data_IF_676781046439
#
_entry.id   IF_676781046439
#
_cell.length_a   1.000
_cell.length_b   1.000
_cell.length_c   1.000
_cell.angle_alpha   90.00
_cell.angle_beta   90.00
_cell.angle_gamma   90.00
#
_symmetry.space_group_name_H-M   'P 1'
#
loop_
_entity.id
_entity.type
_entity.pdbx_description
1 polymer ?
#
# COMPACT_ATOMS: atom_id res chain seq x y z
N UNK A 1 -17.76 -12.43 -10.98
CA UNK A 1 -16.39 -12.57 -11.58
C UNK A 1 -15.40 -11.68 -10.43
N UNK A 2 -14.49 -11.77 -9.59
CA UNK A 2 -13.85 -10.95 -8.95
C UNK A 2 -12.24 -10.68 -9.50
N UNK A 3 -11.53 -9.94 -9.63
CA UNK A 3 -9.73 -9.69 -10.24
C UNK A 3 -9.16 -8.82 -9.08
N UNK A 4 -8.26 -9.97 -8.75
CA UNK A 4 -7.09 -9.24 -7.31
C UNK A 4 -5.99 -8.80 -9.11
N UNK A 5 -5.47 -7.31 -8.66
CA UNK A 5 -4.45 -6.85 -9.29
C UNK A 5 -3.33 -6.48 -8.51
N UNK A 6 -1.67 -7.06 -8.91
CA UNK A 6 -0.84 -6.34 -7.93
C UNK A 6 -0.55 -5.24 -9.17
N UNK A 7 0.04 -3.86 -8.32
CA UNK A 7 0.46 -2.82 -8.92
C UNK A 7 1.66 -2.08 -8.54
N UNK A 8 2.44 -1.30 -9.22
CA UNK A 8 3.83 -0.64 -8.99
C UNK A 8 2.57 0.90 -9.07
N UNK A 9 3.28 1.62 -8.24
CA UNK A 9 2.90 3.56 -8.55
C UNK A 9 4.39 3.83 -7.96
N UNK A 10 5.16 4.77 -8.62
CA UNK A 10 6.09 5.12 -8.41
C UNK A 10 6.75 6.45 -8.88
N UNK A 11 7.45 7.14 -8.43
CA UNK A 11 8.30 8.02 -9.16
C UNK A 11 7.46 9.38 -8.98
N UNK A 12 7.25 10.17 -9.58
CA UNK A 12 6.22 11.27 -9.63
C UNK A 12 4.41 11.00 -9.39
N UNK A 13 3.97 9.89 -9.80
CA UNK A 13 2.66 9.78 -9.22
C UNK A 13 2.69 9.31 -7.63
N UNK A 14 3.64 9.35 -6.88
CA UNK A 14 3.43 9.50 -5.77
C UNK A 14 2.75 10.84 -5.03
N UNK A 15 2.80 11.77 -5.70
CA UNK A 15 2.12 12.78 -5.29
C UNK A 15 0.78 13.12 -5.86
N UNK A 16 -0.30 12.17 -6.90
CA UNK A 16 -1.34 12.14 -6.79
C UNK A 16 -2.00 11.10 -5.50
N UNK A 17 -3.42 11.94 -5.41
CA UNK A 17 -4.29 11.43 -4.37
C UNK A 17 -4.96 10.22 -4.47
N UNK A 18 -5.52 10.21 -3.67
CA UNK A 18 -6.48 8.36 -4.14
C UNK A 18 -7.12 8.39 -5.18
N UNK A 19 -8.21 9.54 -4.99
CA UNK A 19 -9.07 9.89 -5.84
C UNK A 19 -8.64 10.23 -7.12
N UNK A 20 -7.45 11.05 -7.26
CA UNK A 20 -6.82 10.79 -8.82
C UNK A 20 -6.80 9.67 -9.16
N UNK A 21 -5.87 8.91 -8.58
CA UNK A 21 -5.25 7.46 -9.14
C UNK A 21 -7.00 6.63 -9.44
N UNK A 22 -7.91 7.20 -8.77
CA UNK A 22 -8.97 6.06 -9.10
C UNK A 22 -9.25 6.35 -10.10
N UNK A 23 -9.30 7.68 -10.60
CA UNK A 23 -9.89 8.29 -11.76
C UNK A 23 -9.20 7.94 -12.86
N UNK A 24 -7.44 7.50 -12.81
CA UNK A 24 -6.63 6.91 -13.86
C UNK A 24 -7.03 5.54 -14.28
N UNK A 25 -7.13 4.96 -12.73
CA UNK A 25 -7.60 3.65 -12.99
C UNK A 25 -8.98 2.90 -13.89
N UNK A 26 -9.98 3.78 -13.79
CA UNK A 26 -11.31 4.29 -14.43
C UNK A 26 -11.00 4.32 -15.91
N UNK A 27 -9.74 5.57 -16.11
CA UNK A 27 -9.84 5.93 -17.52
C UNK A 27 -8.73 4.59 -18.36
N UNK A 28 -7.79 3.64 -17.58
CA UNK A 28 -7.16 2.98 -17.98
C UNK A 28 -8.23 1.51 -18.21
N UNK A 29 -8.82 1.02 -17.20
CA UNK A 29 -9.65 -0.13 -17.87
C UNK A 29 -10.89 0.55 -18.82
N UNK A 30 -11.32 1.45 -18.88
CA UNK A 30 -12.36 1.81 -19.88
C UNK A 30 -11.23 1.98 -21.56
N UNK A 31 -10.14 2.21 -21.59
CA UNK A 31 -9.18 1.67 -22.84
C UNK A 31 -8.75 0.83 -23.07
N UNK A 32 -8.68 0.00 -21.64
CA UNK A 32 -8.33 -1.25 -22.37
C UNK A 32 -9.48 -2.44 -22.67
N UNK A 33 -10.60 -1.85 -22.48
CA UNK A 33 -12.19 -2.41 -22.38
C UNK A 33 -12.31 -3.61 -21.65
N UNK A 34 -11.65 -3.31 -20.25
CA UNK A 34 -12.23 -3.86 -19.43
C UNK A 34 -13.33 -3.24 -18.41
N UNK A 35 -14.57 -3.94 -18.57
CA UNK A 35 -15.82 -3.04 -18.23
C UNK A 35 -15.79 -3.80 -16.28
N UNK A 36 -15.78 -3.01 -15.25
CA UNK A 36 -16.12 -3.68 -14.16
C UNK A 36 -17.75 -3.65 -14.22
N UNK A 37 -18.15 -4.54 -12.94
CA UNK A 37 -19.76 -4.41 -13.21
C UNK A 37 -19.76 -3.15 -11.71
N UNK A 38 -21.08 -2.59 -11.95
CA UNK A 38 -21.49 -1.63 -11.15
C UNK A 38 -22.06 -1.47 -9.68
N UNK A 39 -22.17 -0.64 -9.19
CA UNK A 39 -23.14 -1.10 -7.85
C UNK A 39 -24.78 -0.48 -8.27
N UNK A 40 -25.62 -1.29 -7.43
CA UNK A 40 -26.72 -1.15 -7.15
C UNK A 40 -27.00 0.80 -6.60
N UNK A 41 -28.39 1.37 -7.30
CA UNK A 41 -28.57 2.47 -6.89
C UNK A 41 -28.47 3.54 -7.83
N UNK A 42 -29.10 5.18 -7.57
CA UNK A 42 -29.48 5.91 -7.78
C UNK A 42 -28.06 6.30 -9.14
N UNK A 43 -27.21 5.91 -8.52
CA UNK A 43 -25.35 6.79 -8.98
C UNK A 43 -25.14 5.73 -8.79
N UNK A 44 -24.95 4.89 -9.90
CA UNK A 44 -23.97 3.14 -9.71
C UNK A 44 -22.43 3.96 -10.22
N UNK A 45 -21.79 3.46 -9.46
CA UNK A 45 -20.24 3.28 -9.29
C UNK A 45 -19.54 1.84 -9.99
N UNK A 46 -18.56 2.31 -10.52
CA UNK A 46 -17.84 0.56 -11.01
C UNK A 46 -17.14 0.50 -9.62
N UNK A 47 -17.81 -0.98 -9.50
CA UNK A 47 -16.88 -1.84 -8.41
C UNK A 47 -15.43 -2.00 -8.36
N UNK A 48 -14.98 -1.07 -8.48
CA UNK A 48 -12.96 -1.06 -8.13
C UNK A 48 -12.70 -0.85 -7.01
N UNK A 49 -11.92 -1.23 -6.38
CA UNK A 49 -11.34 -1.20 -4.72
C UNK A 49 -10.13 -1.37 -4.82
N UNK A 50 -9.82 -0.39 -3.66
CA UNK A 50 -8.19 -0.67 -3.03
C UNK A 50 -8.23 -0.67 -1.60
N UNK A 51 -7.95 -2.09 -1.39
CA UNK A 51 -8.35 -2.70 0.25
C UNK A 51 -7.57 -1.84 1.02
N UNK A 52 -6.58 -1.52 0.82
CA UNK A 52 -5.47 -0.12 1.44
C UNK A 52 -4.90 0.91 0.54
N UNK A 53 -5.61 2.13 0.73
CA UNK A 53 -5.39 3.47 0.45
C UNK A 53 -3.63 3.34 0.35
N UNK A 54 -2.73 4.27 -0.49
CA UNK A 54 -1.37 4.57 -0.24
C UNK A 54 -1.52 6.03 0.10
N UNK A 55 -0.93 6.17 1.24
CA UNK A 55 -0.64 7.35 1.55
C UNK A 55 -0.17 8.49 0.36
N UNK A 56 -0.19 9.65 0.46
CA UNK A 56 0.13 10.98 -0.24
C UNK A 56 1.75 10.95 -0.18
N UNK A 57 2.20 11.17 -1.42
CA UNK A 57 4.30 11.01 -1.46
C UNK A 57 4.50 9.88 -1.35
N UNK A 58 3.72 8.75 -0.64
CA UNK A 58 4.69 7.34 -0.74
C UNK A 58 4.58 6.49 -1.96
N UNK A 59 5.30 5.71 -2.43
CA UNK A 59 5.44 5.04 -3.68
C UNK A 59 5.25 3.87 -2.78
N UNK A 60 4.71 3.09 -3.95
CA UNK A 60 3.99 1.41 -3.74
C UNK A 60 4.66 0.76 -4.83
N UNK A 61 5.50 -0.88 -4.35
CA UNK A 61 6.17 -1.55 -5.22
C UNK A 61 5.25 -2.46 -5.62
N UNK A 62 4.10 -3.00 -4.61
CA UNK A 62 3.57 -4.09 -4.83
C UNK A 62 1.93 -3.85 -4.00
N UNK A 63 1.54 -3.06 -4.49
CA UNK A 63 -0.13 -2.36 -4.11
C UNK A 63 -1.31 -3.06 -4.60
N UNK A 64 -2.24 -2.96 -4.37
CA UNK A 64 -3.59 -4.35 -4.58
C UNK A 64 -4.84 -3.37 -5.01
N UNK A 65 -5.12 -3.97 -6.03
CA UNK A 65 -6.58 -3.37 -6.51
C UNK A 65 -7.30 -4.61 -7.05
N UNK A 66 -9.24 -4.38 -6.21
CA UNK A 66 -9.92 -5.72 -6.50
C UNK A 66 -10.95 -4.63 -7.84
N UNK A 67 -10.91 -5.38 -8.88
CA UNK A 67 -12.24 -5.26 -9.35
C UNK A 67 -13.34 -6.30 -9.28
N UNK A 68 -14.82 -6.14 -9.86
CA UNK A 68 -15.77 -6.68 -10.32
C UNK A 68 -15.95 -6.98 -11.26
N UNK A 69 -15.79 -8.16 -12.45
CA UNK A 69 -16.56 -8.13 -13.24
C UNK A 69 -17.79 -8.94 -13.09
N UNK A 70 -18.27 -8.21 -14.35
CA UNK A 70 -20.31 -9.24 -14.56
C UNK A 70 -19.79 -10.53 -14.45
N UNK A 71 -20.60 -11.06 -14.54
CA UNK A 71 -20.83 -12.69 -14.52
C UNK A 71 -20.84 -13.24 -15.79
N UNK A 72 -21.40 -12.37 -16.82
CA UNK A 72 -21.48 -12.75 -18.56
C UNK A 72 -20.04 -12.06 -19.13
N UNK A 73 -19.14 -11.99 -18.47
CA UNK A 73 -17.87 -11.48 -18.45
C UNK A 73 -16.69 -12.87 -19.16
N UNK A 74 -16.91 -12.97 -20.53
CA UNK A 74 -16.61 -14.09 -21.25
C UNK A 74 -14.70 -13.71 -21.74
N UNK A 75 -13.96 -14.75 -21.05
CA UNK A 75 -12.94 -14.77 -22.11
C UNK A 75 -12.04 -14.20 -21.35
N UNK A 76 -11.84 -13.66 -19.98
CA UNK A 76 -11.59 -12.96 -19.35
C UNK A 76 -9.81 -13.97 -18.83
N UNK A 77 -8.98 -13.74 -18.99
CA UNK A 77 -7.44 -14.64 -18.48
C UNK A 77 -7.18 -13.63 -17.63
N UNK A 78 -6.52 -13.91 -16.45
CA UNK A 78 -5.69 -13.09 -15.80
C UNK A 78 -5.13 -12.43 -16.61
N UNK A 79 -3.91 -13.05 -17.28
CA UNK A 79 -2.67 -12.48 -18.51
C UNK A 79 -3.06 -11.76 -19.40
N UNK A 80 -4.68 -12.21 -19.78
CA UNK A 80 -5.16 -10.80 -20.61
C UNK A 80 -5.31 -9.56 -20.00
N UNK A 81 -6.05 -9.56 -19.03
CA UNK A 81 -6.11 -8.24 -18.13
C UNK A 81 -5.14 -7.59 -18.16
N UNK A 82 -3.92 -8.25 -17.26
CA UNK A 82 -2.54 -7.65 -17.02
C UNK A 82 -1.68 -6.99 -18.05
N UNK A 83 -2.33 -7.95 -19.24
CA UNK A 83 -1.68 -7.43 -20.54
C UNK A 83 -2.27 -6.10 -21.17
N UNK A 84 -3.39 -6.05 -21.19
CA UNK A 84 -3.93 -5.16 -21.62
C UNK A 84 -4.49 -4.04 -20.48
N UNK A 85 -4.30 -3.66 -19.51
CA UNK A 85 -4.07 -3.20 -18.73
C UNK A 85 -2.48 -1.75 -18.75
N UNK A 86 -1.50 -3.23 -19.12
CA UNK A 86 0.16 -2.16 -19.26
C UNK A 86 -0.18 -1.58 -20.37
N UNK A 87 -0.58 -2.20 -21.62
CA UNK A 87 -0.55 -1.30 -22.73
C UNK A 87 -1.43 0.03 -23.03
N UNK A 88 -2.25 0.10 -21.65
CA UNK A 88 -2.61 1.19 -21.54
C UNK A 88 -2.64 1.90 -20.25
N UNK A 89 -1.29 1.56 -19.70
CA UNK A 89 -1.04 2.70 -18.32
C UNK A 89 -0.70 3.67 -18.42
N UNK A 90 0.10 4.15 -17.50
CA UNK A 90 0.78 5.77 -17.40
C UNK A 90 2.14 5.42 -16.99
N UNK A 91 2.70 5.92 -17.76
CA UNK A 91 4.85 5.81 -17.19
C UNK A 91 4.33 6.17 -15.56
N UNK A 92 5.51 5.53 -14.73
CA UNK A 92 5.51 4.94 -13.09
C UNK A 92 4.32 4.00 -12.66
N UNK A 93 3.12 3.96 -13.38
CA UNK A 93 2.14 2.86 -12.41
C UNK A 93 2.31 1.56 -14.04
N UNK A 94 2.49 0.39 -13.49
CA UNK A 94 2.82 -0.97 -13.70
C UNK A 94 1.82 -1.86 -13.30
N UNK A 95 1.56 -2.99 -14.44
CA UNK A 95 0.53 -3.87 -13.75
C UNK A 95 1.56 -5.20 -13.19
N UNK A 96 1.89 -5.43 -12.39
CA UNK A 96 2.93 -6.42 -12.05
C UNK A 96 1.67 -7.64 -12.09
N UNK A 97 0.95 -8.29 -11.55
CA UNK A 97 0.11 -9.77 -11.98
C UNK A 97 -1.70 -9.45 -12.04
N UNK A 98 -2.14 -10.51 -12.21
CA UNK A 98 -3.51 -10.41 -12.26
C UNK A 98 -4.35 -11.69 -11.70
N UNK A 99 -5.19 -12.25 -10.95
CA UNK A 99 -5.56 -13.22 -10.28
C UNK A 99 -7.24 -13.62 -10.64
N UNK A 100 -7.43 -14.09 -10.81
CA UNK A 100 -8.78 -14.15 -10.63
C UNK A 100 -9.44 -14.92 -9.25
N UNK A 101 -10.33 -14.11 -8.63
CA UNK A 101 -10.64 -14.77 -7.30
C UNK A 101 -11.99 -15.48 -7.44
N UNK A 102 -11.77 -16.74 -6.80
CA UNK A 102 -13.28 -17.71 -6.98
C UNK A 102 -14.27 -17.31 -6.74
N UNK A 103 -15.84 -17.69 -7.01
CA UNK A 103 -16.74 -16.81 -6.58
C UNK A 103 -17.14 -17.34 -5.31
N UNK A 104 -17.74 -16.96 -4.21
CA UNK A 104 -17.66 -16.84 -2.70
C UNK A 104 -16.68 -16.66 -1.98
N UNK A 105 -15.31 -16.27 -2.51
CA UNK A 105 -14.22 -15.89 -1.68
C UNK A 105 -14.37 -13.92 -1.25
N UNK A 106 -13.93 -14.01 -0.28
CA UNK A 106 -14.33 -12.76 0.76
C UNK A 106 -13.21 -11.76 -0.58
N UNK A 107 -13.53 -10.71 -0.15
CA UNK A 107 -12.38 -9.64 -0.52
C UNK A 107 -11.30 -10.10 0.28
N UNK A 108 -10.50 -9.34 -0.26
CA UNK A 108 -8.96 -9.41 0.03
C UNK A 108 -8.84 -8.44 1.91
N UNK A 109 -8.49 -9.58 2.66
CA UNK A 109 -8.07 -9.14 4.19
C UNK A 109 -6.75 -8.09 4.20
N UNK A 110 -6.20 -7.33 3.87
CA UNK A 110 -5.20 -6.71 4.61
C UNK A 110 -4.35 -6.84 6.01
N UNK A 111 -3.41 -7.41 6.07
CA UNK A 111 -3.03 -8.02 7.40
C UNK A 111 -1.51 -7.13 8.20
N UNK A 112 -0.82 -6.82 7.09
CA UNK A 112 0.17 -5.95 7.19
C UNK A 112 0.81 -5.19 6.13
N UNK A 113 1.54 -4.39 6.15
CA UNK A 113 2.76 -4.25 5.39
C UNK A 113 3.69 -3.65 5.40
N UNK A 114 5.06 -3.83 4.40
CA UNK A 114 6.48 -3.53 4.40
C UNK A 114 6.85 -2.43 3.79
N UNK A 115 7.43 -1.45 4.76
CA UNK A 115 7.81 -0.12 4.47
C UNK A 115 9.47 -0.36 4.30
N UNK A 116 9.97 0.66 3.19
CA UNK A 116 11.41 0.88 3.56
C UNK A 116 11.77 2.52 2.82
N UNK A 117 13.10 2.48 3.45
CA UNK A 117 13.17 4.42 3.24
C UNK A 117 14.59 4.33 3.56
N UNK A 118 15.86 4.71 2.81
CA UNK A 118 16.68 5.23 2.95
C UNK A 118 17.34 6.03 3.73
N UNK A 119 18.35 5.46 4.62
CA UNK A 119 19.20 6.74 5.90
C UNK A 119 20.24 6.75 5.26
N UNK A 120 20.55 7.95 5.90
CA UNK A 120 21.92 8.61 5.42
C UNK A 120 23.16 8.07 6.43
N UNK A 121 24.12 7.72 5.60
CA UNK A 121 25.30 7.14 6.67
C UNK A 121 25.40 7.51 7.73
N UNK A 122 25.72 8.79 7.83
CA UNK A 122 26.20 9.70 9.04
C UNK A 122 24.68 9.07 10.22
N UNK A 123 23.42 8.81 9.98
CA UNK A 123 22.73 8.46 10.64
C UNK A 123 22.40 7.22 11.28
N UNK A 124 22.98 6.51 10.05
CA UNK A 124 23.02 5.10 10.87
C UNK A 124 23.30 4.01 11.93
N UNK A 125 24.37 4.87 12.98
CA UNK A 125 25.03 4.35 14.09
C UNK A 125 23.65 4.72 15.64
N UNK A 126 22.91 5.95 15.09
CA UNK A 126 22.20 6.70 15.75
C UNK A 126 20.77 5.93 15.56
N UNK A 127 20.46 5.25 14.51
CA UNK A 127 19.30 4.36 14.02
C UNK A 127 19.49 3.45 14.84
N UNK A 128 20.58 2.78 14.42
CA UNK A 128 20.69 1.66 15.04
C UNK A 128 20.17 1.53 16.27
N UNK A 129 20.94 2.42 17.44
CA UNK A 129 20.54 2.47 18.56
C UNK A 129 19.45 3.18 19.22
N UNK A 130 18.75 3.49 18.67
CA UNK A 130 17.25 3.97 18.48
C UNK A 130 16.06 2.10 18.46
N UNK A 131 16.40 1.82 16.95
CA UNK A 131 15.94 0.33 16.97
C UNK A 131 16.09 -0.30 18.36
N UNK A 132 17.82 -0.77 18.63
CA UNK A 132 17.86 -1.46 19.59
C UNK A 132 16.64 -1.24 20.99
N UNK A 133 16.73 0.53 21.27
CA UNK A 133 15.85 0.60 22.31
C UNK A 133 14.59 0.42 21.65
N UNK A 134 13.86 0.45 20.48
CA UNK A 134 12.76 0.33 20.62
C UNK A 134 12.22 -1.35 20.72
N UNK A 135 13.51 -2.16 20.41
CA UNK A 135 12.63 -3.51 20.43
C UNK A 135 12.79 -4.07 21.74
N UNK A 136 13.81 -3.54 22.52
CA UNK A 136 13.82 -3.76 24.34
C UNK A 136 12.67 -3.35 25.02
N UNK A 137 11.36 -2.38 24.41
CA UNK A 137 10.27 -1.99 24.57
C UNK A 137 8.72 -2.94 24.90
N UNK A 138 8.15 -3.24 25.81
CA UNK A 138 7.06 -3.80 25.58
C UNK A 138 5.99 -3.17 24.60
N UNK A 139 5.65 -1.59 25.55
CA UNK A 139 4.69 -0.47 24.65
C UNK A 139 5.35 0.85 24.18
N UNK A 140 5.31 1.42 23.73
CA UNK A 140 5.77 3.15 23.17
C UNK A 140 4.41 3.62 22.80
N UNK A 141 3.90 4.29 24.29
CA UNK A 141 2.73 5.68 23.79
C UNK A 141 3.21 6.54 23.32
N UNK A 142 2.80 7.00 21.51
CA UNK A 142 3.30 7.87 21.03
C UNK A 142 2.05 8.95 20.44
N UNK A 143 2.27 9.74 20.77
CA UNK A 143 1.57 10.78 20.62
C UNK A 143 1.76 11.98 19.03
N UNK A 144 1.11 11.32 18.38
CA UNK A 144 0.98 12.46 17.13
C UNK A 144 0.96 13.92 17.20
N UNK A 145 1.76 14.73 16.28
CA UNK A 145 1.62 16.37 16.20
C UNK A 145 0.41 16.19 15.99
N UNK A 146 -0.79 17.78 16.66
CA UNK A 146 -1.51 18.12 16.39
C UNK A 146 -3.01 16.83 16.23
N UNK A 147 -3.10 15.49 17.06
CA UNK A 147 -3.26 14.69 17.59
C UNK A 147 -3.45 14.47 18.68
N UNK A 148 -4.93 14.43 19.57
CA UNK A 148 -4.94 13.72 20.58
C UNK A 148 -4.96 12.68 21.03
N UNK A 149 -5.01 11.72 20.21
CA UNK A 149 -5.04 10.29 20.99
C UNK A 149 -3.42 10.22 20.64
N UNK A 150 -3.20 8.64 21.42
CA UNK A 150 -2.14 8.10 21.41
C UNK A 150 -1.92 7.07 20.93
N UNK A 151 -0.92 6.33 20.30
CA UNK A 151 -0.93 4.82 19.73
C UNK A 151 0.17 4.27 20.20
N UNK A 152 -0.12 2.89 20.93
CA UNK A 152 0.91 2.59 21.01
C UNK A 152 1.87 1.76 19.96
N UNK A 153 2.79 2.70 19.53
CA UNK A 153 3.68 1.86 18.25
C UNK A 153 4.01 0.30 18.38
N UNK A 154 4.16 -0.16 19.78
CA UNK A 154 4.43 -1.84 19.82
C UNK A 154 3.55 -2.61 19.56
N UNK A 155 2.25 -2.45 19.64
CA UNK A 155 1.06 -2.89 19.10
C UNK A 155 0.71 -3.15 17.76
N UNK A 156 1.27 -2.84 16.54
CA UNK A 156 1.70 -2.39 15.26
C UNK A 156 2.42 -2.66 14.48
N UNK A 157 3.65 -2.52 15.35
CA UNK A 157 5.07 -2.99 15.02
C UNK A 157 5.56 -4.14 15.02
N UNK A 158 5.50 -5.28 13.69
CA UNK A 158 5.79 -6.65 13.36
C UNK A 158 7.60 -6.66 13.61
N UNK A 159 8.19 -5.80 12.75
CA UNK A 159 9.73 -5.84 12.40
C UNK A 159 10.13 -4.76 12.31
N UNK A 160 11.45 -4.18 12.58
CA UNK A 160 12.05 -3.57 12.60
C UNK A 160 13.68 -3.20 12.24
N UNK A 161 14.46 -3.28 11.11
CA UNK A 161 15.36 -3.20 10.55
C UNK A 161 16.43 -2.34 9.93
N UNK A 162 17.65 -2.24 10.26
CA UNK A 162 18.42 -1.16 9.53
C UNK A 162 19.43 -2.24 8.37
N UNK A 163 19.59 -1.59 7.39
CA UNK A 163 20.00 -3.04 6.77
C UNK A 163 21.51 -2.43 6.20
N UNK A 164 23.05 -3.22 5.77
CA UNK A 164 23.63 -2.98 6.00
C UNK A 164 24.30 -1.71 5.06
N UNK A 165 23.09 -1.56 3.88
CA UNK A 165 22.99 -0.64 2.44
C UNK A 165 22.52 0.55 2.98
N UNK A 166 21.56 0.89 4.37
CA UNK A 166 21.49 2.07 4.53
C UNK A 166 19.91 1.69 4.76
N UNK A 167 19.21 0.93 4.30
CA UNK A 167 17.85 1.30 3.96
C UNK A 167 17.07 0.53 4.88
N UNK A 168 16.24 1.61 5.98
CA UNK A 168 15.49 1.07 6.68
C UNK A 168 13.94 0.17 6.48
N UNK A 169 14.00 -0.91 6.82
CA UNK A 169 13.11 -1.75 6.48
C UNK A 169 12.49 -2.25 7.64
N UNK A 170 10.99 -1.78 8.21
CA UNK A 170 10.01 -2.30 8.79
C UNK A 170 8.70 -2.76 8.29
N UNK A 171 7.56 -4.05 8.98
CA UNK A 171 6.34 -4.09 8.76
C UNK A 171 4.87 -3.75 10.04
N UNK A 172 4.40 -2.94 9.26
CA UNK A 172 3.07 -2.53 10.16
C UNK A 172 2.38 -3.25 10.14
N UNK A 173 1.73 -3.75 11.00
CA UNK A 173 0.28 -4.41 11.01
C UNK A 173 -0.74 -3.61 10.40
N UNK A 174 -1.85 -3.91 9.69
CA UNK A 174 -3.14 -3.04 9.49
C UNK A 174 -3.97 -3.41 10.91
N UNK A 175 -4.18 -2.32 11.15
CA UNK A 175 -5.06 -1.86 12.05
C UNK A 175 -5.83 -0.40 12.34
N UNK A 176 -6.95 -0.50 12.87
CA UNK A 176 -7.83 0.74 12.86
C UNK A 176 -7.22 1.54 13.88
N UNK A 177 -6.78 2.80 13.54
CA UNK A 177 -5.66 3.62 14.29
C UNK A 177 -4.27 2.99 15.04
N UNK A 178 -3.87 2.14 14.54
CA UNK A 178 -2.43 1.26 14.54
C UNK A 178 -1.51 2.81 13.52
N UNK A 179 -0.24 2.48 14.32
CA UNK A 179 0.83 3.17 13.89
C UNK A 179 1.06 3.41 12.43
N UNK A 180 1.16 3.87 11.77
CA UNK A 180 1.69 4.26 10.36
C UNK A 180 2.97 4.61 10.07
N UNK A 181 3.28 4.73 8.68
CA UNK A 181 4.91 4.49 8.57
C UNK A 181 5.57 6.17 9.10
N UNK A 182 4.80 6.94 9.45
CA UNK A 182 6.07 8.26 9.42
C UNK A 182 5.86 8.71 11.02
N UNK A 183 4.98 7.79 11.90
CA UNK A 183 5.07 7.82 13.21
C UNK A 183 6.32 6.65 14.03
N UNK A 184 6.70 5.85 13.02
CA UNK A 184 8.12 4.77 13.39
C UNK A 184 9.35 5.82 12.12
N UNK A 185 9.05 6.79 11.44
CA UNK A 185 10.54 7.31 11.12
C UNK A 185 10.38 8.69 12.07
N UNK A 186 9.29 9.38 13.16
CA UNK A 186 8.83 10.47 13.54
C UNK A 186 9.92 9.42 15.35
N UNK A 187 9.56 8.38 15.62
CA UNK A 187 10.44 8.03 17.06
C UNK A 187 11.53 7.33 16.82
N UNK A 188 11.73 7.42 15.59
CA UNK A 188 13.45 7.14 15.23
C UNK A 188 14.32 8.41 14.97
N UNK A 189 13.65 9.50 15.18
CA UNK A 189 14.06 10.93 14.84
C UNK A 189 14.58 10.79 13.35
N UNK A 190 13.81 10.13 12.33
CA UNK A 190 14.22 10.34 10.91
C UNK A 190 12.67 10.93 10.17
N UNK A 191 11.92 11.73 10.55
CA UNK A 191 10.75 12.61 10.11
C UNK A 191 11.01 13.67 9.08
N UNK A 192 12.49 14.26 9.16
CA UNK A 192 12.80 14.73 8.37
C UNK A 192 13.02 14.33 6.42
N UNK A 193 13.66 12.68 6.83
CA UNK A 193 13.83 12.26 5.63
C UNK A 193 13.34 12.49 4.40
N UNK A 194 12.67 12.34 4.40
CA UNK A 194 11.15 12.81 3.18
C UNK A 194 11.17 14.37 2.43
N UNK A 195 11.91 15.02 3.27
CA UNK A 195 11.97 16.78 2.99
C UNK A 195 13.58 17.23 2.28
N UNK A 196 14.29 15.73 2.86
CA UNK A 196 15.60 15.86 2.27
C UNK A 196 16.03 14.92 1.34
N UNK A 197 14.68 14.74 0.51
CA UNK A 197 14.54 13.82 -0.54
C UNK A 197 14.74 12.53 -0.34
N UNK A 198 14.99 11.54 0.71
CA UNK A 198 14.48 10.02 0.74
C UNK A 198 13.01 10.07 0.42
N UNK A 199 13.10 9.23 -0.05
CA UNK A 199 11.87 8.60 -0.58
C UNK A 199 10.53 7.47 0.00
N UNK A 200 9.80 7.78 0.75
CA UNK A 200 9.07 6.33 1.70
C UNK A 200 8.32 5.72 0.81
N UNK A 201 8.61 4.23 0.57
CA UNK A 201 8.09 2.88 -0.26
C UNK A 201 7.71 2.15 0.70
N UNK A 202 6.39 1.58 0.04
CA UNK A 202 5.26 0.93 0.59
C UNK A 202 5.85 -0.36 -0.28
N UNK A 203 6.72 -1.08 0.22
CA UNK A 203 7.63 -2.26 -0.79
C UNK A 203 6.40 -3.72 -0.78
N UNK A 204 4.92 -3.55 -0.17
CA UNK A 204 4.47 -4.87 -0.34
C UNK A 204 2.94 -4.78 0.49
N UNK A 205 1.91 -5.13 0.45
CA UNK A 205 0.51 -5.26 1.13
C UNK A 205 0.37 -6.91 1.05
N UNK A 206 0.60 -7.25 2.37
CA UNK A 206 0.32 -8.68 2.90
C UNK A 206 -1.01 -8.55 3.12
N UNK A 207 -1.91 -9.83 2.59
CA UNK A 207 -3.10 -10.01 2.35
C UNK A 207 -3.26 -11.41 3.10
N UNK A 208 -4.10 -11.96 4.28
CA UNK A 208 -4.12 -13.31 4.54
C UNK A 208 -5.61 -13.66 3.89
N UNK A 209 -5.65 -15.18 4.22
CA UNK A 209 -6.85 -15.59 4.10
C UNK A 209 -7.74 -15.39 5.63
N UNK A 210 -9.23 -15.08 5.70
CA UNK A 210 -9.95 -14.88 6.33
C UNK A 210 -10.01 -15.91 7.43
N UNK A 211 -8.94 -16.26 8.32
CA UNK A 211 -9.73 -17.22 9.46
C UNK A 211 -10.95 -17.28 9.90
N UNK A 212 -11.52 -18.08 10.09
CA UNK A 212 -12.64 -18.61 10.49
C UNK A 212 -12.72 -18.40 12.04
#
# INVERSE_FOLDING_TARGET
MRVRIRFSKTGDLRFIGHRDLMDAFHRILRRAGIRPAYSQGFHPKPKVSFPVPLTLCVEGENELLEIELPEDAENVSPEWIRSELQKHTIPALDFLSAEVIPTGEKKAVVRSMTYAISVPAERSTRTRERIEWVQNQSSIPFQRIGHDKVVDIKSGLISLSLEDDGTLLFDLRFMDNGPGPRDILALLELGDLETHGSVLVRKNVHIGKNEE
#
